data_IF_927365406274
#
_entry.id   IF_927365406274
#
_cell.length_a   1.000
_cell.length_b   1.000
_cell.length_c   1.000
_cell.angle_alpha   90.00
_cell.angle_beta   90.00
_cell.angle_gamma   90.00
#
_symmetry.space_group_name_H-M   'P 1'
#
loop_
_entity.id
_entity.type
_entity.pdbx_description
1 polymer ?
#
# COMPACT_ATOMS: atom_id res chain seq x y z
N UNK A 1 -6.48 22.84 -10.92
CA UNK A 1 -5.09 22.47 -9.50
C UNK A 1 -4.71 20.86 -10.81
N UNK A 2 -3.49 20.97 -10.16
CA UNK A 2 -2.71 19.89 -10.93
C UNK A 2 -2.53 18.94 -9.82
N UNK A 3 -3.32 17.49 -10.44
CA UNK A 3 -3.45 16.30 -9.56
C UNK A 3 -1.81 15.82 -8.83
N UNK A 4 -1.33 15.98 -7.85
CA UNK A 4 0.31 15.88 -7.87
C UNK A 4 0.00 14.12 -7.26
N UNK A 5 0.82 13.57 -8.27
CA UNK A 5 1.10 12.39 -8.47
C UNK A 5 3.05 12.05 -8.58
N UNK A 6 2.71 11.46 -7.17
CA UNK A 6 4.77 10.79 -6.74
C UNK A 6 4.84 9.78 -8.34
N UNK A 7 6.25 9.65 -8.21
CA UNK A 7 6.72 8.35 -9.32
C UNK A 7 8.22 8.14 -8.94
N UNK A 8 8.84 7.22 -9.28
CA UNK A 8 10.30 7.33 -9.24
C UNK A 8 11.03 6.19 -9.84
N UNK A 9 11.69 6.09 -10.77
CA UNK A 9 12.52 5.04 -11.63
C UNK A 9 12.76 3.92 -11.17
N UNK A 10 13.72 3.88 -9.89
CA UNK A 10 13.84 2.76 -8.75
C UNK A 10 12.48 1.99 -8.51
N UNK A 11 11.25 2.56 -8.67
CA UNK A 11 10.22 1.66 -8.90
C UNK A 11 9.76 0.43 -9.35
N UNK A 12 10.49 0.20 -10.49
CA UNK A 12 10.94 -0.44 -11.08
C UNK A 12 12.07 -1.14 -10.71
N UNK A 13 12.20 -2.07 -9.71
CA UNK A 13 12.85 -3.26 -9.40
C UNK A 13 13.58 -4.04 -10.82
N UNK A 14 15.13 -4.34 -10.51
CA UNK A 14 15.79 -5.04 -11.63
C UNK A 14 15.32 -6.64 -11.29
N UNK A 15 14.40 -7.72 -11.69
CA UNK A 15 13.63 -8.89 -11.86
C UNK A 15 14.14 -9.49 -12.67
N UNK A 16 14.39 -11.15 -12.45
CA UNK A 16 14.57 -11.93 -13.80
C UNK A 16 13.50 -12.09 -14.87
N UNK A 17 13.43 -12.43 -15.89
CA UNK A 17 12.08 -12.54 -16.49
C UNK A 17 11.18 -13.51 -16.62
N UNK A 18 11.49 -14.42 -15.53
CA UNK A 18 10.86 -15.47 -14.72
C UNK A 18 9.96 -15.24 -13.76
N UNK A 19 10.12 -13.62 -13.33
CA UNK A 19 9.13 -13.45 -11.84
C UNK A 19 8.23 -13.33 -12.20
N UNK A 20 6.78 -13.65 -11.73
CA UNK A 20 5.84 -13.73 -11.60
C UNK A 20 5.14 -12.19 -12.08
N UNK A 21 5.45 -11.40 -11.16
CA UNK A 21 5.12 -10.21 -10.88
C UNK A 21 5.70 -8.66 -11.79
N UNK A 22 4.81 -8.24 -12.55
CA UNK A 22 4.89 -7.42 -13.70
C UNK A 22 5.60 -5.90 -13.19
N UNK A 23 6.71 -5.91 -12.82
CA UNK A 23 7.52 -5.13 -12.42
C UNK A 23 7.52 -3.72 -13.20
N UNK A 24 7.85 -3.99 -14.37
CA UNK A 24 7.69 -2.88 -15.49
C UNK A 24 6.02 -2.47 -15.59
N UNK A 25 5.59 -2.75 -15.26
CA UNK A 25 3.90 -1.80 -14.63
C UNK A 25 3.86 -0.19 -14.35
N UNK A 26 4.83 0.03 -13.24
CA UNK A 26 5.28 0.94 -12.84
C UNK A 26 5.90 1.78 -13.79
N UNK A 27 6.76 1.25 -14.66
CA UNK A 27 7.73 2.63 -15.72
C UNK A 27 6.62 2.64 -16.82
N UNK A 28 5.77 1.82 -17.16
CA UNK A 28 4.71 2.09 -18.16
C UNK A 28 3.40 3.33 -17.61
N UNK A 29 3.02 2.84 -16.33
CA UNK A 29 2.14 3.80 -15.91
C UNK A 29 2.57 5.15 -16.29
N UNK A 30 4.16 5.28 -15.36
CA UNK A 30 4.83 6.65 -15.67
C UNK A 30 4.66 7.20 -17.23
N UNK A 31 5.22 6.59 -17.97
CA UNK A 31 5.07 6.62 -19.58
C UNK A 31 3.61 7.16 -19.85
N UNK A 32 2.65 6.87 -19.91
CA UNK A 32 1.58 6.44 -20.23
C UNK A 32 0.55 7.80 -19.80
N UNK A 33 0.84 8.12 -18.16
CA UNK A 33 0.55 9.43 -17.69
C UNK A 33 1.11 10.85 -17.82
N UNK A 34 2.57 10.58 -18.93
CA UNK A 34 2.99 11.66 -19.29
C UNK A 34 2.53 11.94 -20.75
N UNK A 35 2.47 10.87 -21.17
CA UNK A 35 1.68 10.70 -23.31
C UNK A 35 0.54 10.91 -23.20
N UNK A 36 -0.34 10.54 -22.23
CA UNK A 36 -1.63 11.43 -22.16
C UNK A 36 -2.15 12.84 -21.46
N UNK A 37 -1.06 13.61 -21.00
CA UNK A 37 -1.11 14.56 -20.84
C UNK A 37 -1.51 14.58 -19.39
N UNK A 38 -1.87 13.56 -18.47
CA UNK A 38 -2.39 13.48 -16.88
C UNK A 38 -1.71 14.40 -15.82
N UNK A 39 -0.46 14.35 -16.72
CA UNK A 39 0.90 14.85 -15.68
C UNK A 39 1.77 15.66 -16.54
N UNK A 40 2.29 16.69 -15.77
CA UNK A 40 3.47 17.06 -16.41
C UNK A 40 4.87 16.88 -15.74
N UNK A 41 5.03 16.91 -14.90
CA UNK A 41 5.95 15.81 -13.70
C UNK A 41 5.49 15.40 -12.81
N UNK A 42 6.73 14.37 -12.21
CA UNK A 42 6.46 13.92 -11.40
C UNK A 42 6.76 14.31 -9.88
N UNK A 43 6.42 14.07 -9.04
CA UNK A 43 7.30 14.78 -7.68
C UNK A 43 8.10 13.02 -7.18
N UNK A 44 9.04 13.73 -7.17
CA UNK A 44 10.55 12.25 -6.57
C UNK A 44 10.62 11.96 -5.31
N UNK A 45 9.99 11.20 -4.53
CA UNK A 45 10.32 10.88 -3.20
C UNK A 45 11.65 10.82 -2.93
N UNK A 46 12.24 11.01 -1.76
CA UNK A 46 13.64 9.90 -0.84
C UNK A 46 13.20 8.51 -0.46
N UNK A 47 14.02 7.65 -0.16
CA UNK A 47 14.05 6.42 0.11
C UNK A 47 13.30 6.88 2.14
N UNK A 48 12.38 5.66 2.19
CA UNK A 48 12.10 6.27 3.59
C UNK A 48 12.50 5.54 4.62
N UNK A 49 13.14 6.67 5.74
CA UNK A 49 13.81 6.45 6.60
C UNK A 49 13.41 5.37 7.74
N UNK A 50 14.32 4.86 8.43
CA UNK A 50 14.29 3.85 9.15
C UNK A 50 13.43 3.89 10.28
N UNK A 51 13.69 5.53 10.77
CA UNK A 51 12.62 5.88 11.86
C UNK A 51 11.20 5.99 11.64
N UNK A 52 10.71 6.47 10.11
CA UNK A 52 9.64 6.22 9.51
C UNK A 52 8.79 5.16 9.21
N UNK A 53 9.70 4.09 8.50
CA UNK A 53 9.39 2.65 8.62
C UNK A 53 8.92 1.91 9.92
N UNK A 54 10.09 2.02 11.33
CA UNK A 54 9.68 1.64 12.34
C UNK A 54 8.09 2.12 13.36
N UNK A 55 7.59 3.10 12.49
CA UNK A 55 6.09 3.53 13.17
C UNK A 55 5.17 2.12 12.72
N UNK A 56 5.35 1.61 11.71
CA UNK A 56 4.79 0.47 11.35
C UNK A 56 5.45 -0.93 11.38
N UNK A 57 6.60 -0.95 11.12
CA UNK A 57 7.33 -2.00 11.17
C UNK A 57 8.55 -2.28 12.33
N UNK A 58 8.49 -3.93 12.52
CA UNK A 58 10.10 -4.32 13.54
C UNK A 58 11.31 -3.87 13.23
N UNK A 59 12.01 -3.23 13.76
CA UNK A 59 13.17 -2.73 13.85
C UNK A 59 13.98 -4.00 13.03
N UNK A 60 13.92 -5.43 14.23
CA UNK A 60 14.29 -6.59 13.64
C UNK A 60 13.94 -7.07 12.01
N UNK A 61 12.73 -7.13 11.42
CA UNK A 61 12.55 -7.28 10.03
C UNK A 61 12.91 -6.16 9.32
N UNK A 62 13.04 -4.78 9.50
CA UNK A 62 13.80 -3.44 8.60
C UNK A 62 15.28 -4.07 8.87
N UNK A 63 15.59 -4.38 9.48
CA UNK A 63 16.87 -4.42 9.45
C UNK A 63 17.66 -6.20 8.53
N UNK A 64 16.54 -7.05 8.79
CA UNK A 64 17.04 -8.34 8.06
C UNK A 64 16.63 -7.60 6.59
N UNK A 65 15.47 -6.90 6.00
CA UNK A 65 15.24 -6.33 4.64
C UNK A 65 16.06 -5.62 4.28
N UNK A 66 17.76 -4.66 5.29
CA UNK A 66 18.44 -3.83 4.67
C UNK A 66 19.89 -4.60 4.46
N UNK A 67 19.64 -5.47 5.39
CA UNK A 67 20.64 -6.35 5.58
C UNK A 67 20.86 -7.50 4.48
N UNK A 68 19.98 -8.17 4.04
CA UNK A 68 19.37 -8.99 3.29
C UNK A 68 19.63 -10.44 3.79
N UNK A 69 18.96 -10.39 5.29
CA UNK A 69 19.52 -11.33 5.94
C UNK A 69 18.30 -12.79 6.29
N UNK A 70 16.87 -12.25 5.25
CA UNK A 70 15.96 -12.98 5.47
C UNK A 70 15.92 -14.40 5.46
N UNK A 71 15.59 -15.11 5.56
CA UNK A 71 15.66 -16.93 5.67
C UNK A 71 14.95 -17.37 4.36
N UNK A 72 14.79 -18.68 3.64
CA UNK A 72 14.25 -18.69 2.20
C UNK A 72 13.12 -18.71 2.38
N UNK A 73 12.20 -19.21 3.55
CA UNK A 73 10.81 -19.06 4.02
C UNK A 73 9.90 -17.61 3.86
N UNK A 74 10.77 -17.02 4.12
CA UNK A 74 10.17 -15.61 4.39
C UNK A 74 10.76 -15.16 3.12
N UNK A 75 11.58 -14.89 2.43
CA UNK A 75 12.10 -14.72 1.08
C UNK A 75 10.81 -15.43 -0.20
N UNK A 76 10.31 -16.33 0.29
CA UNK A 76 9.56 -17.66 -0.46
C UNK A 76 7.94 -16.39 -0.28
N UNK A 77 7.96 -16.26 1.11
CA UNK A 77 6.60 -15.48 1.41
C UNK A 77 6.46 -14.62 0.86
N UNK A 78 7.32 -13.50 0.76
CA UNK A 78 7.25 -12.34 -0.22
C UNK A 78 7.18 -12.46 -1.72
N UNK A 79 7.88 -13.41 -2.18
CA UNK A 79 7.59 -13.62 -3.67
C UNK A 79 8.69 -13.28 -4.75
N UNK A 80 9.82 -12.33 -3.72
CA UNK A 80 10.61 -11.52 -4.70
C UNK A 80 12.06 -11.98 -3.72
N UNK A 81 12.77 -12.09 -4.90
CA UNK A 81 14.42 -12.29 -4.59
C UNK A 81 14.56 -11.20 -3.64
N UNK A 82 15.57 -11.03 -2.42
CA UNK A 82 15.98 -10.01 -1.91
C UNK A 82 17.10 -9.54 -2.47
N UNK A 83 17.11 -8.63 -3.48
CA UNK A 83 18.22 -8.19 -3.94
C UNK A 83 18.26 -6.61 -3.35
N UNK A 84 19.79 -6.00 -4.25
CA UNK A 84 19.95 -4.34 -3.42
C UNK A 84 18.46 -4.25 -4.62
N UNK A 85 18.41 -4.12 -5.72
CA UNK A 85 17.06 -3.46 -6.53
C UNK A 85 15.47 -3.25 -5.56
N UNK A 86 14.93 -5.02 -5.19
CA UNK A 86 14.19 -4.81 -5.11
C UNK A 86 13.97 -4.08 -3.10
N UNK A 87 15.22 -4.40 -2.66
CA UNK A 87 15.29 -3.75 -1.23
C UNK A 87 14.96 -2.10 -1.64
N UNK A 88 15.83 -0.99 -2.55
CA UNK A 88 15.85 -0.04 -2.59
C UNK A 88 14.60 0.58 -3.03
N UNK A 89 13.72 -0.15 -3.87
CA UNK A 89 12.58 -0.40 -4.61
C UNK A 89 11.73 -0.16 -2.85
N UNK A 90 12.04 -0.73 -2.31
CA UNK A 90 11.06 -1.11 -0.70
C UNK A 90 10.94 -0.13 0.14
N UNK A 91 12.43 0.33 0.09
CA UNK A 91 12.53 2.08 0.62
C UNK A 91 11.85 3.16 0.28
N UNK A 92 12.13 3.12 -1.06
CA UNK A 92 11.26 4.51 -1.80
C UNK A 92 10.00 3.97 -2.34
N UNK A 93 9.61 3.38 -2.26
CA UNK A 93 8.05 3.05 -2.49
C UNK A 93 7.04 3.60 -1.44
N UNK A 94 7.83 2.96 -0.08
CA UNK A 94 7.24 3.58 0.95
C UNK A 94 7.21 5.13 1.06
N UNK A 95 8.62 5.60 0.89
CA UNK A 95 9.11 6.84 1.10
C UNK A 95 8.10 7.97 0.00
N UNK A 96 7.66 7.08 -0.82
CA UNK A 96 6.67 7.78 -2.09
C UNK A 96 5.70 7.62 -1.40
N UNK A 97 5.07 6.92 -0.39
CA UNK A 97 3.66 6.62 0.06
C UNK A 97 3.47 7.58 1.05
N UNK A 98 4.69 8.20 1.67
CA UNK A 98 4.51 9.19 2.78
C UNK A 98 4.50 10.27 2.26
N UNK A 99 5.14 10.93 1.00
CA UNK A 99 5.53 11.83 -0.01
C UNK A 99 4.20 12.08 -0.55
N UNK A 100 3.66 11.53 -0.89
CA UNK A 100 2.31 11.71 -1.40
C UNK A 100 0.95 11.87 -0.12
N UNK A 101 1.32 11.03 0.47
CA UNK A 101 0.50 11.89 2.17
C UNK A 101 0.39 13.34 2.50
N UNK A 102 2.09 13.82 2.17
CA UNK A 102 2.08 15.04 2.62
C UNK A 102 1.64 16.20 1.47
N UNK A 103 1.89 15.69 0.23
CA UNK A 103 1.45 16.32 -0.80
C UNK A 103 -0.44 16.20 -0.52
N UNK A 104 -0.69 15.25 -0.48
CA UNK A 104 -2.56 14.95 0.13
C UNK A 104 -2.76 16.39 1.17
N UNK A 105 -1.85 16.44 1.84
CA UNK A 105 -2.05 17.39 3.61
C UNK A 105 -2.66 18.85 2.76
N UNK A 106 -1.54 19.00 1.52
CA UNK A 106 -1.55 20.54 1.32
C UNK A 106 -2.80 20.57 -0.10
N UNK A 107 -2.93 19.50 -0.83
CA UNK A 107 -3.23 19.54 -2.05
C UNK A 107 -5.08 19.23 -2.24
N UNK A 108 -5.12 18.55 -1.10
CA UNK A 108 -6.07 17.43 -1.00
C UNK A 108 -6.32 16.39 -1.45
N UNK A 109 -5.65 16.03 -2.17
CA UNK A 109 -5.41 14.46 -3.42
C UNK A 109 -3.76 14.93 -3.15
N UNK A 110 -3.61 13.49 -3.39
CA UNK A 110 -2.65 12.81 -4.24
C UNK A 110 -2.25 11.75 -4.22
N UNK A 111 -1.49 11.22 -5.80
CA UNK A 111 -1.53 9.63 -6.15
C UNK A 111 0.12 9.36 -5.66
N UNK A 112 0.39 8.40 -5.68
CA UNK A 112 2.05 7.42 -6.26
C UNK A 112 1.64 5.86 -6.62
N UNK A 113 2.25 6.35 -8.03
CA UNK A 113 2.28 5.17 -8.76
C UNK A 113 2.74 3.77 -8.38
N UNK A 114 3.49 3.79 -6.98
CA UNK A 114 3.92 2.42 -6.53
C UNK A 114 3.00 2.69 -5.20
N UNK A 115 3.21 1.37 -4.47
CA UNK A 115 2.59 1.16 -3.03
C UNK A 115 1.53 0.55 -3.31
N UNK A 116 0.72 0.33 -2.16
CA UNK A 116 -0.43 -0.39 -1.84
C UNK A 116 -0.12 -2.27 -1.40
N UNK A 117 1.22 -1.85 -0.55
CA UNK A 117 1.77 -3.53 0.16
C UNK A 117 1.15 -3.64 1.23
N UNK A 118 -0.20 -4.09 1.12
CA UNK A 118 -1.42 -4.25 2.18
C UNK A 118 -1.31 -5.64 2.74
N UNK A 119 0.04 -6.87 1.98
CA UNK A 119 -0.10 -8.40 2.48
C UNK A 119 1.13 -8.52 3.66
N UNK A 120 1.89 -7.19 4.02
CA UNK A 120 2.63 -6.81 4.90
C UNK A 120 2.83 -6.89 6.13
N UNK A 121 3.08 -7.68 7.14
CA UNK A 121 2.50 -7.11 8.14
C UNK A 121 3.60 -6.90 9.50
N UNK A 122 3.66 -5.56 10.41
CA UNK A 122 4.74 -5.10 11.35
C UNK A 122 5.91 -6.08 11.04
N UNK A 123 6.01 -7.48 11.42
CA UNK A 123 7.15 -8.34 11.39
C UNK A 123 7.46 -8.94 9.79
N UNK A 124 6.75 -9.11 9.18
CA UNK A 124 6.79 -10.14 7.86
C UNK A 124 6.30 -9.29 6.55
N UNK A 125 6.94 -9.53 5.48
CA UNK A 125 6.48 -9.35 4.52
C UNK A 125 6.29 -10.78 3.52
N UNK A 126 5.27 -10.50 2.56
CA UNK A 126 4.29 -11.29 2.11
C UNK A 126 3.49 -10.74 0.48
N UNK A 127 2.91 -11.67 -0.65
CA UNK A 127 2.13 -11.18 -1.22
C UNK A 127 2.94 -10.63 -2.09
N UNK A 128 4.31 -10.22 -2.51
CA UNK A 128 4.90 -9.46 -3.09
C UNK A 128 5.24 -8.07 -2.47
N UNK A 129 4.51 -7.82 -1.13
CA UNK A 129 4.64 -6.67 -0.38
C UNK A 129 5.93 -6.81 0.71
N UNK A 130 6.75 -5.84 0.87
CA UNK A 130 8.09 -5.84 1.40
C UNK A 130 7.94 -5.29 2.80
N UNK A 131 7.57 -3.80 2.56
CA UNK A 131 6.93 -3.19 3.77
C UNK A 131 5.61 -2.46 3.10
N UNK A 132 4.72 -2.55 4.42
CA UNK A 132 3.12 -2.09 4.31
C UNK A 132 3.26 -0.03 4.05
N UNK A 133 3.08 0.32 3.01
CA UNK A 133 3.59 1.64 2.79
C UNK A 133 2.52 2.39 3.59
N UNK A 134 0.89 1.93 3.00
CA UNK A 134 0.05 2.60 3.75
C UNK A 134 -0.03 2.86 4.80
N UNK A 135 0.33 1.70 5.90
CA UNK A 135 0.07 1.35 7.17
C UNK A 135 1.52 2.77 7.52
N UNK A 136 3.05 2.54 7.25
CA UNK A 136 3.64 3.61 7.57
C UNK A 136 2.82 4.92 7.53
N UNK A 137 2.19 5.75 6.08
CA UNK A 137 1.97 6.22 6.55
C UNK A 137 0.47 6.94 6.86
N UNK A 138 -0.12 5.98 7.20
CA UNK A 138 -0.71 5.98 8.44
C UNK A 138 -0.82 6.45 10.01
N UNK A 139 0.37 5.73 10.27
CA UNK A 139 1.21 5.95 11.61
C UNK A 139 1.82 7.33 11.39
N UNK A 140 2.56 7.70 10.47
CA UNK A 140 2.98 8.95 10.11
C UNK A 140 2.05 10.27 10.65
N UNK A 141 0.94 10.07 10.02
CA UNK A 141 -0.02 10.86 10.27
C UNK A 141 -0.70 11.05 11.70
N UNK A 142 -0.88 9.89 12.33
CA UNK A 142 -1.46 9.74 13.56
C UNK A 142 -0.15 10.27 14.85
N UNK A 143 0.64 9.32 14.63
CA UNK A 143 2.22 10.11 15.57
C UNK A 143 2.24 11.49 15.39
N UNK A 144 1.58 11.99 14.43
CA UNK A 144 2.20 13.75 14.26
C UNK A 144 1.04 14.73 15.24
N UNK A 145 0.25 13.77 15.10
CA UNK A 145 -1.38 14.62 15.26
C UNK A 145 -1.51 15.29 14.14
N UNK A 146 -1.30 14.59 13.09
CA UNK A 146 -2.02 15.13 11.75
C UNK A 146 -3.48 14.72 11.24
N UNK A 147 -3.80 14.09 11.65
CA UNK A 147 -4.85 13.26 11.55
C UNK A 147 -5.18 12.10 12.77
N UNK A 148 -6.43 12.23 13.29
CA UNK A 148 -6.89 11.48 14.23
C UNK A 148 -7.68 10.71 13.93
N UNK A 149 -8.43 10.39 12.77
CA UNK A 149 -9.45 9.44 12.30
C UNK A 149 -9.20 9.13 10.68
N UNK A 150 -8.72 8.11 10.48
CA UNK A 150 -7.73 7.77 9.07
C UNK A 150 -8.77 6.63 8.56
N UNK A 151 -9.34 6.55 7.30
CA UNK A 151 -9.93 5.44 6.64
C UNK A 151 -8.99 4.60 5.29
N UNK A 152 -8.60 3.24 5.42
CA UNK A 152 -8.35 2.83 4.55
C UNK A 152 -9.03 1.70 3.54
N UNK A 153 -9.05 2.36 2.69
CA UNK A 153 -10.26 1.81 1.60
C UNK A 153 -9.04 0.98 0.55
N UNK A 154 -9.39 -0.59 0.28
CA UNK A 154 -8.80 -1.41 -0.32
C UNK A 154 -9.70 -2.61 -1.17
N UNK A 155 -9.48 -2.13 -2.71
CA UNK A 155 -10.45 -2.73 -3.35
C UNK A 155 -9.51 -3.69 -4.31
N UNK A 156 -8.06 -3.83 -3.28
CA UNK A 156 -7.66 -4.74 -4.32
C UNK A 156 -8.20 -6.22 -4.41
N UNK A 157 -8.30 -6.86 -4.90
CA UNK A 157 -8.89 -8.49 -5.44
C UNK A 157 -8.30 -9.08 -4.11
N UNK A 158 -6.96 -9.27 -3.47
CA UNK A 158 -6.84 -9.80 -1.91
C UNK A 158 -7.75 -9.08 -0.93
N UNK A 159 -7.71 -9.88 -0.25
CA UNK A 159 -7.87 -8.81 1.35
C UNK A 159 -6.44 -8.23 1.77
N UNK A 160 -6.69 -7.00 2.55
CA UNK A 160 -5.83 -6.11 2.89
C UNK A 160 -5.35 -6.65 4.74
N UNK A 161 -4.86 -8.27 4.25
CA UNK A 161 -4.60 -8.25 5.36
C UNK A 161 -3.19 -7.57 6.69
N UNK A 162 -2.28 -7.65 5.47
CA UNK A 162 -1.22 -6.88 6.33
C UNK A 162 -2.16 -5.46 7.11
N UNK A 163 -2.85 -4.94 6.47
CA UNK A 163 -3.62 -3.24 7.29
C UNK A 163 -4.41 -4.05 8.14
N UNK A 164 -5.41 -4.77 8.27
CA UNK A 164 -5.49 -5.49 9.22
C UNK A 164 -5.16 -5.93 10.21
N UNK A 165 -4.37 -6.64 10.25
CA UNK A 165 -3.34 -7.32 11.31
C UNK A 165 -2.48 -6.11 12.29
N UNK A 166 -1.92 -4.69 11.59
CA UNK A 166 -1.07 -3.64 11.80
C UNK A 166 -2.12 -2.77 12.60
N UNK A 167 -3.22 -2.83 12.43
CA UNK A 167 -4.30 -1.79 12.67
C UNK A 167 -5.15 -2.41 13.84
N UNK A 168 -5.26 -4.02 13.64
CA UNK A 168 -6.29 -4.27 14.69
C UNK A 168 -6.68 -3.83 16.26
N UNK A 169 -6.13 -3.08 16.59
CA UNK A 169 -6.23 -3.00 18.13
C UNK A 169 -6.10 -1.63 18.25
N UNK A 170 -5.68 -0.62 16.95
CA UNK A 170 -5.65 0.92 16.76
C UNK A 170 -7.19 2.01 16.51
N UNK A 171 -7.78 2.31 17.10
CA UNK A 171 -9.02 3.25 17.04
C UNK A 171 -9.04 4.03 16.05
N UNK A 172 -8.00 4.58 15.83
CA UNK A 172 -7.59 6.13 14.97
C UNK A 172 -7.82 5.60 13.48
N UNK A 173 -7.34 4.25 12.81
CA UNK A 173 -7.54 3.70 11.31
C UNK A 173 -8.32 2.61 11.16
N UNK A 174 -9.11 3.01 10.44
CA UNK A 174 -10.89 2.04 10.10
C UNK A 174 -9.95 1.32 8.63
N UNK A 175 -10.01 -0.14 9.02
CA UNK A 175 -9.78 -0.52 7.87
C UNK A 175 -11.10 -1.02 6.87
N UNK A 176 -11.14 -1.11 5.63
CA UNK A 176 -12.01 -1.64 5.08
C UNK A 176 -11.37 -1.98 4.04
N UNK A 177 -11.69 -3.43 3.96
CA UNK A 177 -11.21 -4.23 2.36
C UNK A 177 -12.05 -5.08 1.32
N UNK A 178 -12.69 -4.80 0.55
CA UNK A 178 -13.58 -5.67 -0.58
C UNK A 178 -12.85 -6.26 -1.17
N UNK A 179 -12.85 -7.64 -1.03
CA UNK A 179 -11.91 -8.50 -1.84
C UNK A 179 -12.44 -10.14 -2.15
N UNK A 180 -11.70 -10.98 -2.76
CA UNK A 180 -12.49 -12.05 -2.95
C UNK A 180 -12.34 -12.97 -2.66
N UNK A 181 -13.66 -13.82 -1.57
CA UNK A 181 -13.57 -14.55 -0.33
C UNK A 181 -12.68 -15.40 -0.94
N UNK A 182 -12.26 -16.29 -1.84
CA UNK A 182 -11.71 -17.20 -1.70
C UNK A 182 -10.61 -17.11 -2.99
N UNK A 183 -9.56 -16.15 -2.89
CA UNK A 183 -8.57 -15.39 -3.11
C UNK A 183 -8.03 -15.52 -2.39
N UNK A 184 -6.32 -14.99 -2.03
CA UNK A 184 -5.24 -15.08 -1.36
C UNK A 184 -5.65 -13.89 -0.74
N UNK A 185 -5.43 -14.08 0.82
CA UNK A 185 -4.62 -14.97 1.27
C UNK A 185 -5.84 -16.30 2.12
N UNK A 186 -5.52 -17.42 2.07
CA UNK A 186 -6.11 -18.67 2.35
C UNK A 186 -6.90 -18.67 3.05
N UNK A 187 -6.40 -18.04 4.48
CA UNK A 187 -6.76 -17.53 5.94
C UNK A 187 -7.20 -16.00 5.90
N UNK A 188 -7.96 -15.35 5.84
CA UNK A 188 -8.21 -14.26 5.93
C UNK A 188 -8.51 -13.53 7.00
N UNK A 189 -7.44 -12.08 7.71
CA UNK A 189 -7.64 -11.62 8.83
C UNK A 189 -8.86 -10.71 8.99
N UNK A 190 -9.11 -10.20 10.30
CA UNK A 190 -10.66 -9.72 10.61
C UNK A 190 -9.93 -8.01 10.09
N UNK A 191 -10.78 -7.01 9.33
CA UNK A 191 -10.60 -5.73 8.99
C UNK A 191 -11.71 -4.93 10.03
N UNK A 192 -11.91 -3.84 10.07
CA UNK A 192 -12.93 -3.00 10.98
C UNK A 192 -14.61 -3.34 9.60
N UNK A 193 -14.53 -3.64 8.91
CA UNK A 193 -14.93 -4.21 7.68
C UNK A 193 -14.73 -4.77 6.80
N UNK A 194 -14.87 -5.61 6.57
CA UNK A 194 -14.43 -6.81 5.74
C UNK A 194 -15.86 -6.95 4.48
N UNK A 195 -15.57 -6.93 3.25
CA UNK A 195 -17.10 -7.33 1.69
C UNK A 195 -16.43 -8.34 0.85
N UNK A 196 -16.41 -9.85 1.68
CA UNK A 196 -16.42 -10.87 0.68
C UNK A 196 -17.49 -11.04 -0.21
N UNK A 197 -16.20 -10.98 -1.63
CA UNK A 197 -17.38 -10.65 -2.92
C UNK A 197 -16.80 -12.32 -3.58
N UNK A 198 -18.56 -12.82 -4.02
CA UNK A 198 -18.22 -13.84 -4.36
C UNK A 198 -17.66 -14.51 -5.84
N UNK A 199 -17.48 -15.40 -6.63
CA UNK A 199 -16.91 -15.59 -7.89
C UNK A 199 -18.15 -14.89 -8.95
N UNK A 200 -17.47 -14.74 -10.13
CA UNK A 200 -18.30 -14.52 -11.30
C UNK A 200 -19.06 -13.41 -10.72
N UNK A 201 -18.97 -12.18 -10.06
CA UNK A 201 -19.47 -11.08 -9.82
C UNK A 201 -19.82 -10.13 -10.92
N UNK A 202 -20.84 -9.82 -11.49
CA UNK A 202 -20.80 -8.88 -12.49
C UNK A 202 -20.57 -7.05 -11.97
N UNK A 203 -19.93 -6.31 -13.53
CA UNK A 203 -19.34 -5.09 -12.94
C UNK A 203 -20.54 -4.25 -12.02
N UNK A 204 -22.00 -4.42 -12.79
CA UNK A 204 -22.99 -3.29 -11.95
C UNK A 204 -23.01 -3.36 -10.41
N UNK A 205 -23.21 -4.82 -10.09
CA UNK A 205 -23.53 -5.91 -8.52
C UNK A 205 -21.92 -4.96 -7.80
N UNK A 206 -20.86 -5.79 -8.01
CA UNK A 206 -19.59 -5.13 -8.08
C UNK A 206 -19.45 -3.18 -7.16
N UNK A 207 -20.33 -2.85 -8.16
CA UNK A 207 -20.45 -1.34 -7.93
C UNK A 207 -21.56 -0.27 -7.01
N UNK A 208 -22.77 -1.38 -7.21
CA UNK A 208 -23.70 -1.22 -6.33
C UNK A 208 -23.48 -1.88 -4.48
N UNK A 209 -22.67 -2.88 -4.52
CA UNK A 209 -22.10 -3.11 -3.17
C UNK A 209 -21.29 -2.43 -2.79
N UNK A 210 -19.98 -1.70 -3.15
CA UNK A 210 -19.04 -0.26 -3.23
C UNK A 210 -20.24 0.68 -2.84
N UNK A 211 -20.90 1.03 -3.37
CA UNK A 211 -21.27 2.70 -3.50
C UNK A 211 -21.96 2.28 -2.24
N UNK A 212 -23.13 1.22 -1.22
CA UNK A 212 -23.66 1.12 0.00
C UNK A 212 -22.78 0.85 1.24
N UNK A 213 -21.53 0.34 0.57
CA UNK A 213 -20.33 0.41 1.57
C UNK A 213 -20.19 1.92 2.04
N UNK A 214 -19.68 2.64 0.99
CA UNK A 214 -18.71 3.74 1.13
C UNK A 214 -20.10 4.95 1.38
N UNK A 215 -21.46 4.65 1.24
CA UNK A 215 -22.49 5.47 1.75
C UNK A 215 -22.70 5.21 3.20
N UNK A 216 -22.24 3.99 3.89
CA UNK A 216 -21.97 3.89 5.04
C UNK A 216 -20.99 4.46 6.16
N UNK A 217 -19.84 4.74 5.17
CA UNK A 217 -18.41 5.23 5.81
C UNK A 217 -18.54 6.83 5.87
N UNK A 218 -19.35 7.14 4.61
CA UNK A 218 -19.40 8.58 4.51
C UNK A 218 -20.28 8.97 6.04
N UNK A 219 -21.06 8.57 6.73
CA UNK A 219 -21.63 8.46 8.13
C UNK A 219 -20.99 8.81 9.08
N UNK A 220 -19.63 8.38 8.84
CA UNK A 220 -18.16 8.53 9.78
C UNK A 220 -17.35 9.97 9.02
N UNK A 221 -16.90 10.95 9.97
CA UNK A 221 -16.01 11.76 9.71
C UNK A 221 -14.57 11.16 9.94
N UNK A 222 -13.82 10.90 9.19
CA UNK A 222 -12.51 10.94 8.61
C UNK A 222 -11.59 12.36 8.34
N UNK A 223 -10.94 12.38 8.93
CA UNK A 223 -9.43 13.50 8.52
C UNK A 223 -8.72 13.13 7.33
N UNK A 224 -8.68 12.27 6.93
CA UNK A 224 -7.81 11.41 5.67
C UNK A 224 -7.91 10.02 5.37
N UNK A 225 -7.60 9.68 4.04
CA UNK A 225 -8.29 8.61 3.42
C UNK A 225 -7.71 8.39 2.75
N UNK A 226 -7.41 6.67 2.80
CA UNK A 226 -6.07 6.04 2.07
C UNK A 226 -6.35 5.40 1.21
N UNK A 227 -6.64 5.02 -0.48
CA UNK A 227 -7.47 4.48 -0.89
C UNK A 227 -6.39 3.92 -2.11
#
# INVERSE_FOLDING_TARGET
>A
MELPVVNHKDYEAQLNDDNKFPIKKFGELAKALIKNKIVKNFYIPEPCSVETLKEAHTEDYINKIKNKTLDKNEIRKIGFPLVDSVVRRSFIATGGTVLATKLALNYGIACNTAGGSHHATSNEGAGFCVFNDVAVAAKYLTSRGLANKILIIDLDVHQGNGNSEIFKNDNQVFTFSMHSKVNYPAKKSVSDLDIELEENLEDREYIDILKNNLKYLNEEEFDFVFY
#
